data_IF_540435888574
#
_entry.id   IF_540435888574
#
_cell.length_a   1.000
_cell.length_b   1.000
_cell.length_c   1.000
_cell.angle_alpha   90.00
_cell.angle_beta   90.00
_cell.angle_gamma   90.00
#
_symmetry.space_group_name_H-M   'P 1'
#
loop_
_entity.id
_entity.type
_entity.pdbx_description
1 polymer ?
#
# COMPACT_ATOMS: atom_id res chain seq x y z
N UNK A 1 -1.67 61.17 46.21
CA UNK A 1 -3.09 59.57 46.30
C UNK A 1 -2.71 58.85 44.79
N UNK A 2 -2.43 57.32 45.22
CA UNK A 2 -1.91 56.57 45.12
C UNK A 2 -2.23 55.97 43.37
N UNK A 3 -1.19 55.21 42.69
CA UNK A 3 -1.61 54.03 42.38
C UNK A 3 -0.44 53.62 41.37
N UNK A 4 0.11 52.73 41.90
CA UNK A 4 1.03 51.33 41.38
C UNK A 4 -0.12 50.51 40.28
N UNK A 5 0.76 50.53 39.24
CA UNK A 5 0.30 49.71 38.32
C UNK A 5 1.36 48.47 37.53
N UNK A 6 1.21 47.22 37.97
CA UNK A 6 1.70 46.10 37.63
C UNK A 6 2.71 45.97 36.50
N UNK A 7 3.81 45.18 36.58
CA UNK A 7 5.31 44.46 35.43
C UNK A 7 3.89 43.28 35.02
N UNK A 8 3.80 43.13 33.47
CA UNK A 8 4.03 41.58 32.79
C UNK A 8 4.32 42.57 31.37
N UNK A 9 4.94 42.01 30.55
CA UNK A 9 5.25 40.40 30.11
C UNK A 9 6.67 40.76 29.18
N UNK A 10 7.71 40.10 28.90
CA UNK A 10 8.18 39.17 28.16
C UNK A 10 8.73 39.30 26.70
N UNK A 11 10.08 39.39 26.49
CA UNK A 11 10.67 39.44 25.54
C UNK A 11 9.77 39.43 23.84
N UNK A 12 9.92 40.25 22.94
CA UNK A 12 10.07 40.05 21.45
C UNK A 12 11.10 39.86 20.95
N UNK A 13 11.05 38.47 20.51
CA UNK A 13 11.97 37.41 19.47
C UNK A 13 11.41 36.74 18.57
N UNK A 14 11.03 36.65 17.63
CA UNK A 14 10.83 35.29 16.67
C UNK A 14 10.64 36.35 15.23
N UNK A 15 12.36 35.81 15.00
CA UNK A 15 12.46 36.66 13.36
C UNK A 15 11.50 35.18 12.59
N UNK A 16 10.50 36.16 11.96
CA UNK A 16 9.36 35.52 11.07
C UNK A 16 10.60 34.88 9.55
N UNK A 17 11.10 33.82 9.42
CA UNK A 17 11.32 33.13 8.49
C UNK A 17 10.56 32.43 7.99
N UNK A 18 10.41 33.49 6.80
CA UNK A 18 9.60 33.29 5.91
C UNK A 18 10.10 32.17 5.13
N UNK A 19 8.68 30.78 5.42
CA UNK A 19 8.39 29.37 4.70
C UNK A 19 8.26 29.99 3.32
N UNK A 20 9.23 30.01 2.37
CA UNK A 20 9.24 30.34 0.82
C UNK A 20 8.37 28.82 0.88
N UNK A 21 7.58 28.36 -0.36
CA UNK A 21 6.96 27.11 -0.92
C UNK A 21 8.20 26.29 -1.73
N UNK A 22 8.79 25.66 -0.98
CA UNK A 22 9.50 24.94 -1.91
C UNK A 22 9.35 24.34 -2.59
N UNK A 23 9.67 24.62 -4.03
CA UNK A 23 9.23 24.18 -5.30
C UNK A 23 9.54 22.88 -5.30
N UNK A 24 8.82 21.74 -4.95
CA UNK A 24 8.48 20.06 -5.55
C UNK A 24 9.46 20.03 -6.53
N UNK A 25 10.96 19.96 -7.09
CA UNK A 25 11.45 19.74 -7.50
C UNK A 25 11.67 18.31 -8.10
N UNK A 26 10.62 17.47 -8.47
CA UNK A 26 10.28 16.39 -9.16
C UNK A 26 11.85 15.78 -9.22
N UNK A 27 12.64 15.38 -8.34
CA UNK A 27 13.89 14.52 -8.39
C UNK A 27 13.58 13.61 -9.14
N UNK A 28 13.73 13.61 -10.84
CA UNK A 28 14.15 12.76 -12.00
C UNK A 28 15.13 11.92 -11.87
N UNK A 29 14.36 10.50 -11.67
CA UNK A 29 14.67 9.11 -11.20
C UNK A 29 15.68 8.57 -12.30
N UNK A 30 16.81 8.43 -12.47
CA UNK A 30 17.76 7.77 -13.88
C UNK A 30 17.56 6.39 -14.58
N UNK A 31 16.26 5.55 -13.66
CA UNK A 31 16.42 4.30 -13.36
C UNK A 31 15.11 4.29 -13.95
N UNK A 32 14.06 4.84 -13.84
CA UNK A 32 12.20 5.27 -14.10
C UNK A 32 12.00 5.00 -15.24
N UNK A 33 11.56 3.93 -15.41
CA UNK A 33 10.78 3.91 -17.09
C UNK A 33 9.70 5.01 -17.23
N UNK A 34 8.71 5.50 -16.20
CA UNK A 34 7.67 5.66 -15.98
C UNK A 34 7.81 6.96 -14.39
N UNK A 35 7.69 8.27 -14.94
CA UNK A 35 7.01 9.45 -13.86
C UNK A 35 6.42 9.98 -13.90
N UNK A 36 5.56 10.67 -12.39
CA UNK A 36 4.38 11.60 -12.62
C UNK A 36 5.18 12.17 -11.20
N UNK A 37 5.26 13.39 -11.10
CA UNK A 37 5.81 13.85 -9.60
C UNK A 37 6.56 13.66 -9.50
N UNK A 38 6.65 13.01 -7.41
CA UNK A 38 7.21 11.91 -6.71
C UNK A 38 6.56 10.26 -7.12
N UNK A 39 5.50 9.92 -8.13
CA UNK A 39 5.68 8.40 -8.16
C UNK A 39 6.07 7.78 -9.38
N UNK A 40 6.99 7.09 -9.46
CA UNK A 40 7.96 6.45 -10.43
C UNK A 40 7.94 4.73 -9.97
N UNK A 41 8.34 4.24 -11.48
CA UNK A 41 8.50 2.84 -11.17
C UNK A 41 9.58 2.50 -12.26
N UNK A 42 10.39 1.06 -11.95
CA UNK A 42 11.43 0.52 -13.35
C UNK A 42 10.40 0.03 -14.51
N UNK A 43 11.54 -0.63 -15.64
CA UNK A 43 10.98 -1.29 -16.27
C UNK A 43 9.97 -2.05 -16.08
N UNK A 44 10.36 -3.12 -15.09
CA UNK A 44 9.69 -4.35 -14.54
C UNK A 44 8.30 -3.92 -13.82
N UNK A 45 8.28 -2.87 -13.35
CA UNK A 45 7.20 -2.19 -12.45
C UNK A 45 6.25 -2.05 -12.97
N UNK A 46 6.72 -1.14 -14.23
CA UNK A 46 5.68 -0.70 -15.34
C UNK A 46 5.30 -2.03 -16.37
N UNK A 47 5.76 -2.53 -16.58
CA UNK A 47 5.39 -4.17 -16.84
C UNK A 47 4.13 -4.98 -16.48
N UNK A 48 4.27 -4.93 -15.31
CA UNK A 48 3.78 -5.71 -14.07
C UNK A 48 2.23 -4.78 -14.48
N UNK A 49 2.49 -3.78 -14.07
CA UNK A 49 1.51 -2.55 -14.27
C UNK A 49 0.37 -2.86 -15.66
N UNK A 50 1.11 -2.64 -17.16
CA UNK A 50 0.57 -2.79 -17.99
C UNK A 50 -0.27 -4.43 -17.70
N UNK A 51 0.42 -4.88 -17.31
CA UNK A 51 -0.20 -6.68 -17.31
C UNK A 51 -1.51 -6.53 -16.26
N UNK A 52 -1.22 -6.00 -15.22
CA UNK A 52 -2.21 -5.94 -14.38
C UNK A 52 -3.75 -5.33 -15.33
N UNK A 53 -3.35 -4.39 -16.09
CA UNK A 53 -4.31 -3.78 -16.49
C UNK A 53 -4.95 -4.52 -17.54
N UNK A 54 -4.16 -5.53 -18.05
CA UNK A 54 -4.89 -6.07 -19.28
C UNK A 54 -5.83 -7.26 -18.74
N UNK A 55 -5.00 -7.87 -17.49
CA UNK A 55 -6.33 -8.50 -16.93
C UNK A 55 -7.23 -7.99 -16.58
N UNK A 56 -7.15 -6.86 -15.59
CA UNK A 56 -8.80 -6.04 -15.76
C UNK A 56 -9.94 -5.71 -16.41
N UNK A 57 -9.26 -5.61 -17.91
CA UNK A 57 -9.45 -5.41 -19.18
C UNK A 57 -10.30 -7.01 -19.46
N UNK A 58 -9.97 -7.93 -19.23
CA UNK A 58 -10.42 -9.30 -19.45
C UNK A 58 -12.09 -9.78 -18.54
N UNK A 59 -12.35 -8.65 -17.06
CA UNK A 59 -13.45 -8.92 -16.70
C UNK A 59 -14.04 -7.84 -16.55
N UNK A 60 -13.63 -6.63 -17.47
CA UNK A 60 -14.32 -5.22 -17.08
C UNK A 60 -13.92 -4.44 -19.07
N UNK A 61 -14.02 -5.02 -19.83
CA UNK A 61 -13.65 -4.44 -21.15
C UNK A 61 -13.98 -2.99 -21.46
N UNK A 62 -14.88 -2.25 -20.57
CA UNK A 62 -15.27 -0.57 -20.82
C UNK A 62 -14.07 0.23 -20.03
N UNK A 63 -13.06 -0.52 -18.56
CA UNK A 63 -12.30 -0.52 -17.91
C UNK A 63 -11.74 1.14 -18.69
N UNK A 64 -11.49 2.21 -17.90
CA UNK A 64 -10.29 3.24 -18.03
C UNK A 64 -8.79 2.57 -18.22
N UNK A 65 -8.37 3.88 -19.18
CA UNK A 65 -6.89 3.75 -18.65
C UNK A 65 -5.97 4.01 -17.33
N UNK A 66 -5.91 3.40 -16.59
CA UNK A 66 -5.16 4.14 -15.26
C UNK A 66 -4.17 4.81 -15.07
N UNK A 67 -3.61 5.40 -14.05
CA UNK A 67 -2.44 6.07 -13.82
C UNK A 67 -1.20 5.13 -14.05
N UNK A 68 -0.56 5.03 -14.95
CA UNK A 68 0.29 3.84 -14.75
C UNK A 68 1.51 4.38 -14.17
N UNK A 69 1.64 5.56 -13.59
CA UNK A 69 2.93 5.96 -12.82
C UNK A 69 2.94 6.06 -11.44
N UNK A 70 1.57 6.34 -11.50
CA UNK A 70 0.75 5.62 -10.12
C UNK A 70 1.26 4.11 -9.73
N UNK A 71 0.76 3.53 -10.69
CA UNK A 71 0.57 1.31 -10.41
C UNK A 71 1.90 0.98 -10.26
N UNK A 72 2.61 1.55 -10.80
CA UNK A 72 3.89 1.16 -11.14
C UNK A 72 4.60 1.35 -9.87
N UNK A 73 4.12 2.94 -9.48
CA UNK A 73 5.02 3.30 -7.64
C UNK A 73 4.37 1.91 -6.87
N UNK A 74 2.94 1.60 -6.71
CA UNK A 74 2.71 0.86 -5.58
C UNK A 74 3.09 -0.57 -6.04
N UNK A 75 3.32 -1.19 -6.80
CA UNK A 75 4.78 -2.45 -7.20
C UNK A 75 5.70 -1.97 -6.74
N UNK A 76 6.38 -1.04 -7.33
CA UNK A 76 7.59 -0.92 -6.71
C UNK A 76 7.81 -0.72 -5.47
N UNK A 77 6.78 -0.04 -4.39
CA UNK A 77 6.64 -0.06 -2.94
C UNK A 77 6.31 -1.57 -2.40
N UNK A 78 5.47 -2.71 -3.04
CA UNK A 78 5.43 -4.10 -2.53
C UNK A 78 6.73 -4.68 -2.61
N UNK A 79 7.39 -4.59 -4.15
CA UNK A 79 8.65 -4.69 -4.28
C UNK A 79 9.62 -4.34 -3.28
N UNK A 80 9.89 -3.30 -2.56
CA UNK A 80 10.63 -2.64 -2.29
C UNK A 80 10.58 -1.99 -0.91
N UNK A 81 9.46 -2.55 -0.18
CA UNK A 81 9.21 -2.21 1.17
C UNK A 81 7.90 -3.65 1.63
N UNK A 82 7.38 -4.24 1.04
CA UNK A 82 6.87 -5.44 1.40
C UNK A 82 7.63 -6.73 1.45
N UNK A 83 8.69 -6.71 0.33
CA UNK A 83 9.19 -7.77 0.04
C UNK A 83 9.06 -8.83 -0.94
N UNK A 84 7.98 -8.52 -1.62
CA UNK A 84 7.35 -9.54 -2.08
C UNK A 84 7.98 -8.90 -4.26
N UNK A 85 7.59 -10.30 -4.67
CA UNK A 85 8.40 -10.11 -6.17
C UNK A 85 7.33 -9.74 -7.29
N UNK A 86 7.33 -9.51 -8.25
CA UNK A 86 6.40 -9.18 -9.66
C UNK A 86 5.55 -10.61 -9.63
N UNK A 87 5.99 -11.78 -9.70
CA UNK A 87 5.52 -12.92 -9.92
C UNK A 87 4.28 -13.17 -9.16
N UNK A 88 4.52 -13.10 -7.44
CA UNK A 88 3.87 -13.43 -6.80
C UNK A 88 2.70 -12.54 -6.64
N UNK A 89 2.95 -11.16 -7.20
CA UNK A 89 1.89 -10.17 -7.17
C UNK A 89 0.88 -10.50 -8.42
N UNK A 90 1.77 -10.36 -9.36
CA UNK A 90 0.62 -10.76 -10.71
C UNK A 90 -0.14 -12.29 -10.56
N UNK A 91 0.39 -12.98 -10.07
CA UNK A 91 -0.03 -14.62 -9.54
C UNK A 91 -1.66 -14.21 -8.62
N UNK A 92 -1.24 -13.85 -7.51
CA UNK A 92 -2.34 -13.06 -6.45
C UNK A 92 -3.39 -12.48 -7.19
N UNK A 93 -2.85 -11.14 -7.83
CA UNK A 93 -3.39 -10.28 -8.66
C UNK A 93 -4.73 -11.45 -9.96
N UNK A 94 -4.07 -12.06 -10.66
CA UNK A 94 -4.95 -13.01 -11.41
C UNK A 94 -5.87 -13.66 -10.81
N UNK A 95 -5.70 -14.31 -9.74
CA UNK A 95 -6.63 -15.14 -8.70
C UNK A 95 -7.43 -14.25 -8.17
N UNK A 96 -7.24 -12.85 -7.76
CA UNK A 96 -8.37 -12.07 -7.17
C UNK A 96 -9.23 -11.61 -8.35
N UNK A 97 -9.25 -11.52 -10.00
CA UNK A 97 -9.73 -11.45 -11.09
C UNK A 97 -10.80 -12.42 -11.18
N UNK A 98 -9.82 -13.60 -10.81
CA UNK A 98 -11.11 -14.87 -11.37
C UNK A 98 -12.43 -15.15 -10.05
N UNK A 99 -11.97 -14.52 -8.84
CA UNK A 99 -12.69 -14.66 -7.55
C UNK A 99 -14.48 -14.11 -7.78
N UNK A 100 -14.95 -14.84 -7.58
CA UNK A 100 -16.69 -13.95 -7.34
C UNK A 100 -16.63 -12.79 -6.05
N UNK A 101 -16.08 -12.74 -5.67
CA UNK A 101 -16.26 -11.74 -4.80
C UNK A 101 -14.85 -10.35 -5.05
N UNK A 102 -13.40 -11.05 -5.06
CA UNK A 102 -12.71 -10.19 -5.55
C UNK A 102 -12.66 -9.87 -6.68
N UNK A 103 -12.94 -9.89 -7.25
CA UNK A 103 -12.93 -9.39 -8.59
C UNK A 103 -13.65 -8.22 -8.80
N UNK A 104 -14.50 -8.04 -8.28
CA UNK A 104 -14.91 -6.29 -7.92
C UNK A 104 -14.05 -5.32 -7.09
N UNK A 105 -13.73 -6.11 -6.21
CA UNK A 105 -12.84 -5.31 -4.98
C UNK A 105 -11.05 -5.09 -4.97
N UNK A 106 -10.94 -6.17 -6.35
CA UNK A 106 -9.29 -5.61 -6.25
C UNK A 106 -9.10 -5.31 -7.96
N UNK A 107 -9.00 -4.54 -8.48
CA UNK A 107 -8.66 -3.97 -9.57
C UNK A 107 -7.56 -2.92 -9.95
N UNK A 108 -6.60 -2.75 -8.76
CA UNK A 108 -5.41 -1.86 -9.17
C UNK A 108 -4.46 -2.43 -8.42
N UNK A 109 -3.08 -2.37 -8.35
CA UNK A 109 -2.13 -2.56 -7.25
C UNK A 109 -2.26 -2.28 -5.95
N UNK A 110 -2.81 -0.67 -5.86
CA UNK A 110 -2.88 -0.38 -4.31
C UNK A 110 -3.78 -0.97 -3.70
N UNK A 111 -5.54 -1.56 -4.56
CA UNK A 111 -5.99 -2.43 -3.32
C UNK A 111 -5.39 -4.02 -3.33
N UNK A 112 -4.73 -4.54 -4.37
CA UNK A 112 -3.94 -5.75 -4.29
C UNK A 112 -2.77 -5.72 -2.79
N UNK A 113 -2.06 -4.76 -2.85
CA UNK A 113 -1.30 -4.28 -1.51
C UNK A 113 -2.29 -4.42 -0.15
N UNK A 114 -3.00 -3.53 -0.46
CA UNK A 114 -4.20 -3.39 1.54
C UNK A 114 -4.55 -4.21 1.49
N UNK A 115 -5.12 -5.30 0.55
CA UNK A 115 -5.48 -6.82 0.80
C UNK A 115 -4.82 -7.98 0.91
N UNK A 116 -3.48 -8.12 0.63
CA UNK A 116 -2.28 -9.14 0.14
C UNK A 116 -2.88 -9.99 1.25
N UNK A 117 -2.66 -9.94 2.64
CA UNK A 117 -3.17 -11.03 3.52
C UNK A 117 -4.53 -11.37 3.75
N UNK A 118 -5.54 -11.16 3.22
CA UNK A 118 -6.62 -11.47 3.09
C UNK A 118 -6.83 -12.64 2.08
N UNK A 119 -6.16 -11.88 0.82
CA UNK A 119 -6.23 -12.21 -0.68
C UNK A 119 -5.64 -14.05 -0.24
N UNK A 120 -4.36 -14.24 0.30
CA UNK A 120 -3.75 -15.35 0.69
C UNK A 120 -4.20 -16.09 1.16
N UNK A 121 -4.61 -15.73 2.28
CA UNK A 121 -5.57 -16.71 3.37
C UNK A 121 -6.64 -17.13 2.81
N UNK A 122 -7.46 -16.34 1.61
CA UNK A 122 -8.73 -16.87 0.73
C UNK A 122 -8.00 -18.13 -0.03
N UNK A 123 -7.21 -17.09 -0.91
CA UNK A 123 -6.70 -18.37 -1.75
C UNK A 123 -6.07 -19.77 -1.12
N UNK A 124 -5.48 -19.84 0.08
CA UNK A 124 -5.28 -21.17 0.30
C UNK A 124 -6.60 -21.95 1.09
N UNK A 125 -7.31 -21.08 1.63
CA UNK A 125 -8.35 -21.93 1.70
C UNK A 125 -8.79 -22.77 1.37
N UNK A 126 -9.33 -21.89 -0.03
CA UNK A 126 -9.93 -22.66 -1.83
C UNK A 126 -9.06 -23.63 -2.47
N UNK A 127 -8.26 -23.53 -2.18
CA UNK A 127 -7.05 -25.00 -2.14
C UNK A 127 -7.16 -26.02 -1.32
N UNK A 128 -7.21 -25.48 0.10
CA UNK A 128 -6.84 -26.69 0.99
C UNK A 128 -8.95 -27.08 1.28
N UNK A 129 -9.51 -26.33 0.79
CA UNK A 129 -11.19 -27.05 0.20
C UNK A 129 -10.79 -28.21 -0.62
N UNK A 130 -10.07 -28.20 -1.33
CA UNK A 130 -9.93 -29.68 -2.56
C UNK A 130 -8.85 -30.66 -1.70
N UNK A 131 -8.21 -30.40 -0.67
CA UNK A 131 -7.34 -31.07 -0.13
C UNK A 131 -7.63 -31.23 1.51
N UNK A 132 -8.57 -31.97 1.78
CA UNK A 132 -8.86 -32.24 3.36
C UNK A 132 -8.34 -31.85 4.63
N UNK A 133 -8.46 -31.65 5.79
CA UNK A 133 -8.23 -32.03 7.17
C UNK A 133 -7.19 -30.65 7.81
N UNK A 134 -8.03 -29.71 8.50
CA UNK A 134 -7.49 -28.84 9.34
C UNK A 134 -7.35 -29.38 10.82
N UNK A 135 -5.67 -29.19 11.02
CA UNK A 135 -5.34 -29.28 12.65
C UNK A 135 -5.82 -28.83 13.47
N UNK A 136 -6.80 -28.83 14.39
CA UNK A 136 -7.61 -28.09 15.83
C UNK A 136 -6.95 -27.21 16.58
N UNK A 137 -6.89 -25.86 16.13
CA UNK A 137 -5.98 -24.85 16.98
C UNK A 137 -6.68 -25.01 18.18
N UNK A 138 -6.01 -25.92 19.75
CA UNK A 138 -6.95 -25.59 20.65
C UNK A 138 -6.78 -23.91 21.54
N UNK A 139 -7.95 -22.81 20.87
CA UNK A 139 -8.02 -21.68 20.95
C UNK A 139 -8.30 -21.63 22.72
N UNK A 140 -8.22 -22.32 23.16
CA UNK A 140 -8.73 -22.52 24.89
C UNK A 140 -7.27 -22.65 25.84
N UNK A 141 -6.67 -23.45 25.20
CA UNK A 141 -4.85 -22.75 26.06
C UNK A 141 -4.85 -21.58 26.48
N UNK A 142 -5.20 -20.91 26.96
CA UNK A 142 -4.52 -19.91 28.09
C UNK A 142 -3.63 -19.81 28.89
N UNK A 143 -2.51 -20.47 28.94
CA UNK A 143 -1.47 -21.15 29.65
C UNK A 143 -0.56 -20.13 29.69
N UNK A 144 -0.28 -19.32 28.48
CA UNK A 144 0.76 -18.65 27.95
C UNK A 144 0.31 -17.04 28.95
N UNK A 145 -1.00 -16.90 29.50
CA UNK A 145 -0.73 -15.12 29.99
C UNK A 145 -0.78 -15.29 31.38
N UNK A 146 0.01 -16.27 32.52
CA UNK A 146 0.46 -16.36 33.61
C UNK A 146 1.64 -16.56 33.49
N UNK A 147 2.43 -16.11 33.18
CA UNK A 147 3.84 -15.72 32.79
C UNK A 147 4.43 -14.61 32.61
N UNK A 148 3.52 -13.26 32.42
CA UNK A 148 3.78 -11.99 32.25
C UNK A 148 3.07 -11.44 33.02
N UNK A 149 4.87 -11.21 34.09
CA UNK A 149 4.36 -10.25 35.59
C UNK A 149 4.27 -9.15 35.04
N UNK A 150 3.31 -7.94 35.41
CA UNK A 150 3.22 -6.37 35.28
C UNK A 150 4.07 -5.73 35.66
#
# INVERSE_FOLDING_TARGET
>A
MTKEKRKDYSSENSGESSDQPENDLSVVKPDAAIQSGSKWGTAEDLTAAEWMFDMVKTIAPSARKPNFAGWANDIRLMRERDGRNHRDMCVLFRWACQDNFWSGNVLSPAKLRDKWTQLEINRNKQQAGVTAGKPKLDLTNTDWIYGVDL
#
